data_IF_365669410125
#
_entry.id   IF_365669410125
#
_cell.length_a   1.000
_cell.length_b   1.000
_cell.length_c   1.000
_cell.angle_alpha   90.00
_cell.angle_beta   90.00
_cell.angle_gamma   90.00
#
_symmetry.space_group_name_H-M   'P 1'
#
loop_
_entity.id
_entity.type
_entity.pdbx_description
1 polymer ?
#
# COMPACT_ATOMS: atom_id res chain seq x y z
N UNK A 1 -8.38 -8.26 -9.47
CA UNK A 1 -8.40 -7.53 -7.48
C UNK A 1 -9.70 -8.48 -7.25
N UNK A 2 -9.78 -8.40 -5.83
CA UNK A 2 -11.15 -8.33 -5.16
C UNK A 2 -11.44 -7.20 -3.87
N UNK A 3 -12.58 -6.22 -3.99
CA UNK A 3 -12.52 -5.17 -3.36
C UNK A 3 -13.74 -5.75 -2.13
N UNK A 4 -14.03 -5.43 -1.06
CA UNK A 4 -14.54 -5.58 0.15
C UNK A 4 -14.83 -4.43 0.27
N UNK A 5 -15.74 -3.98 0.43
CA UNK A 5 -16.60 -2.69 1.15
C UNK A 5 -16.92 -2.67 2.58
N UNK A 6 -17.03 -1.41 3.55
CA UNK A 6 -18.08 -1.53 4.66
C UNK A 6 -17.47 -2.99 5.31
N UNK A 7 -16.83 -3.35 5.85
CA UNK A 7 -16.40 -4.30 6.67
C UNK A 7 -15.82 -3.97 7.85
N UNK A 8 -16.75 -4.60 9.24
CA UNK A 8 -16.30 -4.39 10.49
C UNK A 8 -15.53 -5.79 11.15
N UNK A 9 -14.33 -5.90 12.12
CA UNK A 9 -13.57 -6.50 12.58
C UNK A 9 -13.75 -6.09 14.34
N UNK A 10 -14.29 -7.12 14.78
CA UNK A 10 -14.67 -6.42 16.41
C UNK A 10 -13.72 -7.91 17.43
N UNK A 11 -12.70 -6.96 18.11
CA UNK A 11 -11.49 -6.97 18.38
C UNK A 11 -12.23 -7.24 20.01
N UNK A 12 -11.36 -8.30 20.71
CA UNK A 12 -11.47 -8.74 22.38
C UNK A 12 -10.41 -7.70 22.41
N UNK A 13 -10.23 -7.26 23.28
CA UNK A 13 -8.88 -6.34 24.04
C UNK A 13 -8.43 -7.00 25.02
N UNK A 14 -7.35 -7.61 25.78
CA UNK A 14 -6.83 -8.00 26.81
C UNK A 14 -7.98 -8.01 28.27
N UNK A 15 -8.33 -6.75 28.26
CA UNK A 15 -9.11 -5.99 29.65
C UNK A 15 -10.52 -6.27 29.53
N UNK A 16 -10.41 -7.55 28.66
CA UNK A 16 -12.33 -7.88 28.43
C UNK A 16 -13.32 -6.95 27.65
N UNK A 17 -12.69 -5.70 27.43
CA UNK A 17 -13.36 -4.77 26.44
C UNK A 17 -13.27 -5.01 24.96
N UNK A 18 -14.58 -4.60 24.25
CA UNK A 18 -14.62 -4.84 22.84
C UNK A 18 -14.16 -3.90 22.39
N UNK A 19 -13.89 -3.66 20.86
CA UNK A 19 -13.95 -2.55 19.76
C UNK A 19 -14.14 -2.86 18.33
N UNK A 20 -14.74 -2.43 18.17
CA UNK A 20 -15.23 -2.56 16.41
C UNK A 20 -14.61 -1.99 15.44
N UNK A 21 -13.58 -2.34 14.73
CA UNK A 21 -12.80 -1.63 13.68
C UNK A 21 -13.92 -2.05 12.40
N UNK A 22 -14.25 -0.42 12.09
CA UNK A 22 -14.56 -0.52 10.32
C UNK A 22 -13.47 -0.26 9.84
N UNK A 23 -13.48 -0.57 8.29
CA UNK A 23 -12.65 -0.94 7.20
C UNK A 23 -13.15 -1.34 6.15
N UNK A 24 -12.22 -0.83 5.13
CA UNK A 24 -12.19 -1.36 3.40
C UNK A 24 -11.42 -2.04 3.20
N UNK A 25 -11.18 -2.82 2.60
CA UNK A 25 -9.80 -3.76 2.34
C UNK A 25 -10.18 -4.32 0.01
N UNK A 26 -8.65 -3.90 0.04
CA UNK A 26 -8.87 -4.22 -1.52
C UNK A 26 -7.66 -5.73 -1.30
N UNK A 27 -8.06 -6.69 -1.65
CA UNK A 27 -6.90 -8.11 -2.03
C UNK A 27 -6.57 -8.16 -3.73
N UNK A 28 -4.89 -8.18 -3.97
CA UNK A 28 -4.66 -8.51 -5.04
C UNK A 28 -3.20 -9.10 -5.08
N UNK A 29 -3.32 -9.55 -5.79
CA UNK A 29 -1.67 -11.21 -6.17
C UNK A 29 -1.23 -10.58 -6.59
N UNK A 30 0.30 -10.46 -6.23
CA UNK A 30 1.57 -9.76 -6.56
C UNK A 30 1.53 -10.18 -7.94
N UNK A 31 1.77 -11.39 -8.45
CA UNK A 31 2.30 -12.15 -9.47
C UNK A 31 1.42 -11.17 -10.66
N UNK A 32 0.33 -10.55 -10.59
CA UNK A 32 -0.27 -9.91 -11.58
C UNK A 32 -0.51 -8.14 -11.69
N UNK A 33 0.35 -7.54 -10.54
CA UNK A 33 0.13 -6.33 -10.89
C UNK A 33 1.39 -5.59 -10.78
N UNK A 34 1.81 -4.58 -11.45
CA UNK A 34 3.00 -3.57 -11.59
C UNK A 34 2.15 -2.28 -10.22
N UNK A 35 3.32 -1.78 -9.80
CA UNK A 35 3.17 -0.69 -9.17
C UNK A 35 4.11 0.70 -9.52
N UNK A 36 3.70 1.21 -9.61
CA UNK A 36 4.10 2.90 -10.45
C UNK A 36 3.81 3.98 -9.81
N UNK A 37 5.01 4.89 -9.63
CA UNK A 37 4.44 6.10 -9.19
C UNK A 37 4.36 7.17 -9.67
N UNK A 38 3.22 7.59 -9.35
CA UNK A 38 1.70 8.39 -9.68
C UNK A 38 2.46 9.77 -8.93
N UNK A 39 3.37 10.35 -9.22
CA UNK A 39 3.73 11.48 -9.10
C UNK A 39 2.93 13.16 -9.73
N UNK A 40 2.64 14.21 -8.23
CA UNK A 40 2.25 15.59 -8.40
C UNK A 40 1.51 15.70 -7.04
N UNK A 41 1.53 17.00 -7.12
CA UNK A 41 -0.05 17.54 -5.67
C UNK A 41 -0.81 17.28 -6.33
N UNK A 42 -1.58 16.63 -5.53
CA UNK A 42 -3.07 16.71 -4.91
C UNK A 42 -3.92 15.71 -6.55
N UNK A 43 -3.69 14.76 -6.54
CA UNK A 43 -3.39 14.12 -7.62
C UNK A 43 -4.71 13.49 -7.71
N UNK A 44 -5.59 13.30 -6.04
CA UNK A 44 -6.40 12.28 -6.61
C UNK A 44 -7.94 12.68 -7.26
N UNK A 45 -8.06 13.44 -7.54
CA UNK A 45 -9.22 13.26 -8.74
C UNK A 45 -8.84 13.08 -10.19
N UNK A 46 -7.34 12.93 -10.02
CA UNK A 46 -7.02 12.06 -11.44
C UNK A 46 -6.84 10.58 -11.35
N UNK A 47 -6.50 10.21 -10.33
CA UNK A 47 -6.95 8.85 -9.97
C UNK A 47 -7.85 8.36 -9.83
N UNK A 48 -9.04 9.14 -9.59
CA UNK A 48 -10.85 8.47 -9.96
C UNK A 48 -10.71 8.72 -11.41
N UNK A 49 -10.47 9.08 -12.20
CA UNK A 49 -10.73 8.76 -13.41
C UNK A 49 -9.58 8.13 -14.22
N UNK A 50 -8.88 7.66 -13.87
CA UNK A 50 -8.03 6.58 -14.06
C UNK A 50 -8.20 5.25 -14.44
N UNK A 51 -9.25 4.50 -15.76
CA UNK A 51 -9.60 3.32 -15.73
C UNK A 51 -9.06 2.05 -16.14
N UNK A 52 -7.58 2.85 -15.91
CA UNK A 52 -5.98 1.57 -16.15
C UNK A 52 -6.18 0.98 -14.87
N UNK A 53 -6.00 1.73 -14.02
CA UNK A 53 -5.15 1.55 -12.42
C UNK A 53 -6.75 0.37 -11.89
N UNK A 54 -5.89 -0.34 -11.04
CA UNK A 54 -6.76 -1.66 -9.91
C UNK A 54 -7.29 -0.52 -9.18
N UNK A 55 -6.23 0.41 -8.58
CA UNK A 55 -6.82 0.93 -7.22
C UNK A 55 -5.05 2.04 -7.31
N UNK A 56 -5.28 3.09 -6.56
CA UNK A 56 -4.04 4.17 -5.70
C UNK A 56 -4.69 3.91 -4.52
N UNK A 57 -3.19 3.98 -3.59
CA UNK A 57 -2.69 3.89 -2.37
C UNK A 57 -1.72 4.97 -1.89
N UNK A 58 -1.67 5.26 -0.71
CA UNK A 58 -0.77 5.79 -0.08
C UNK A 58 0.76 5.37 -0.26
N UNK A 59 1.46 6.00 -0.54
CA UNK A 59 3.15 5.70 -0.67
C UNK A 59 4.11 6.02 1.03
N UNK A 60 4.84 5.67 1.09
CA UNK A 60 5.67 5.89 2.23
C UNK A 60 6.02 6.89 2.62
N UNK A 61 6.28 7.58 3.73
CA UNK A 61 6.59 8.63 4.51
C UNK A 61 7.45 9.60 3.74
N UNK A 62 7.11 10.74 3.58
CA UNK A 62 8.24 11.64 3.31
C UNK A 62 8.36 13.06 4.06
N UNK A 63 9.96 13.68 4.32
CA UNK A 63 9.94 15.39 4.44
C UNK A 63 9.29 16.33 3.39
N UNK A 64 8.81 17.08 3.67
CA UNK A 64 8.89 18.44 2.60
C UNK A 64 9.80 19.40 3.40
N UNK A 65 10.28 19.78 2.00
CA UNK A 65 11.61 20.84 2.43
C UNK A 65 11.99 21.85 0.91
N UNK A 66 12.48 22.75 0.97
CA UNK A 66 13.25 23.19 -0.24
C UNK A 66 14.43 22.33 -0.46
N UNK A 67 14.69 22.27 -1.81
CA UNK A 67 15.75 21.15 -2.35
C UNK A 67 15.53 20.02 -2.92
N UNK A 68 14.50 19.72 -2.51
CA UNK A 68 13.85 17.82 -2.75
C UNK A 68 13.28 17.66 -4.03
N UNK A 69 14.22 18.16 -4.68
CA UNK A 69 13.76 17.87 -6.74
C UNK A 69 12.71 18.51 -6.62
N UNK A 70 11.78 17.70 -8.10
CA UNK A 70 10.74 18.83 -8.54
C UNK A 70 9.25 18.61 -7.45
N UNK A 71 9.18 17.55 -7.02
CA UNK A 71 7.69 17.84 -6.04
C UNK A 71 8.21 18.43 -4.74
N UNK A 72 9.38 18.87 -4.35
CA UNK A 72 9.91 19.81 -3.26
C UNK A 72 9.72 18.57 -2.40
N UNK A 73 9.82 17.04 -1.77
CA UNK A 73 9.88 16.42 -0.99
C UNK A 73 11.42 15.51 -1.01
N UNK A 74 10.97 15.25 0.07
CA UNK A 74 12.54 13.74 0.53
C UNK A 74 11.60 12.62 0.44
N UNK A 75 11.95 11.74 -0.04
CA UNK A 75 11.21 10.15 0.32
C UNK A 75 12.16 9.59 1.75
N UNK A 76 11.55 8.88 2.59
CA UNK A 76 11.98 8.53 4.10
C UNK A 76 12.36 6.78 3.63
N UNK A 77 12.12 6.26 2.29
CA UNK A 77 12.72 5.19 1.77
C UNK A 77 12.60 5.26 0.34
N UNK A 78 13.71 4.06 0.02
CA UNK A 78 13.58 3.98 -1.75
C UNK A 78 12.40 2.97 -2.31
N UNK A 79 11.83 3.16 -3.42
CA UNK A 79 11.48 3.18 -4.42
C UNK A 79 11.91 2.65 -5.43
N UNK A 80 11.66 1.28 -5.94
CA UNK A 80 11.89 0.63 -7.13
C UNK A 80 10.92 -0.28 -7.87
N UNK A 81 10.14 0.85 -8.53
CA UNK A 81 8.46 0.64 -9.15
C UNK A 81 8.29 0.27 -10.96
N UNK A 82 7.66 -0.04 -11.39
CA UNK A 82 7.40 -0.47 -12.98
C UNK A 82 7.82 1.19 -13.52
N UNK A 83 7.32 1.94 -13.45
CA UNK A 83 8.12 3.13 -13.92
C UNK A 83 9.34 3.92 -13.92
N UNK A 84 9.66 3.66 -12.73
CA UNK A 84 11.76 4.16 -12.48
C UNK A 84 11.80 4.04 -11.02
N UNK A 85 13.21 3.98 -10.58
CA UNK A 85 13.38 4.15 -9.05
C UNK A 85 14.10 5.61 -8.71
N UNK A 86 13.48 5.58 -7.14
CA UNK A 86 13.86 6.78 -6.42
C UNK A 86 14.73 6.50 -5.32
N UNK A 87 15.72 7.29 -5.29
CA UNK A 87 16.43 6.69 -3.90
C UNK A 87 16.23 7.72 -2.78
N UNK A 88 15.88 7.16 -1.51
CA UNK A 88 15.51 8.41 -0.69
C UNK A 88 16.56 9.13 -0.41
N UNK A 89 15.87 10.55 -0.06
CA UNK A 89 16.37 11.94 0.26
C UNK A 89 17.28 11.51 1.98
N UNK A 90 16.36 10.68 2.81
CA UNK A 90 17.03 10.64 4.04
C UNK A 90 17.07 9.62 4.31
N UNK A 91 18.01 9.67 4.17
CA UNK A 91 19.31 8.08 4.21
C UNK A 91 19.18 7.20 6.02
N UNK A 92 19.56 8.10 6.46
CA UNK A 92 18.75 7.64 8.01
C UNK A 92 17.78 6.98 7.89
N UNK A 93 16.38 7.41 7.99
CA UNK A 93 15.42 6.78 7.70
C UNK A 93 15.13 5.86 6.85
N UNK A 94 15.51 5.62 6.11
CA UNK A 94 15.65 4.61 5.31
C UNK A 94 16.47 3.60 5.44
N UNK A 95 17.13 3.37 5.96
CA UNK A 95 18.11 2.10 6.60
C UNK A 95 17.22 1.65 8.12
N UNK A 96 16.71 2.60 8.53
CA UNK A 96 15.91 2.18 10.66
C UNK A 96 14.08 1.64 9.83
N UNK A 97 13.85 2.04 8.91
CA UNK A 97 12.73 1.38 8.20
C UNK A 97 12.31 0.18 7.42
N UNK A 98 12.09 -0.39 7.37
CA UNK A 98 11.10 -1.31 6.64
C UNK A 98 10.48 -1.42 4.98
N UNK A 99 10.69 -2.27 4.80
CA UNK A 99 10.01 -2.92 3.34
C UNK A 99 9.37 -3.77 2.57
N UNK A 100 8.47 -3.67 1.57
CA UNK A 100 8.28 -4.15 0.74
C UNK A 100 8.38 -4.71 -0.16
N UNK A 101 8.38 -6.07 -0.95
CA UNK A 101 9.03 -6.20 -2.27
C UNK A 101 7.98 -7.42 -2.62
N UNK A 102 8.05 -7.35 -4.20
CA UNK A 102 7.62 -8.39 -4.92
C UNK A 102 8.54 -8.75 -6.02
N UNK A 103 9.20 -10.00 -5.68
CA UNK A 103 10.12 -11.08 -5.96
C UNK A 103 10.03 -11.21 -7.91
N UNK A 104 11.08 -11.32 -8.85
CA UNK A 104 10.92 -11.69 -9.82
C UNK A 104 10.18 -12.79 -10.23
N UNK A 105 9.93 -13.69 -9.20
CA UNK A 105 9.16 -14.67 -9.24
C UNK A 105 7.85 -14.66 -9.22
N UNK A 106 7.03 -13.26 -8.75
CA UNK A 106 6.24 -12.43 -8.24
C UNK A 106 5.90 -12.73 -6.71
N UNK A 107 6.90 -13.48 -5.62
CA UNK A 107 6.09 -13.86 -4.48
C UNK A 107 6.16 -12.24 -3.83
N UNK A 108 5.69 -11.98 -3.01
CA UNK A 108 5.53 -11.03 -2.20
C UNK A 108 6.33 -11.17 -1.02
N UNK A 109 6.97 -10.00 -0.41
CA UNK A 109 8.34 -10.06 0.56
C UNK A 109 8.19 -9.01 1.31
N UNK A 110 8.52 -8.92 2.93
CA UNK A 110 8.73 -8.31 3.92
C UNK A 110 10.21 -8.26 4.52
N UNK A 111 10.60 -7.07 4.68
CA UNK A 111 11.80 -6.95 5.29
C UNK A 111 12.24 -5.83 6.13
N UNK A 112 13.74 -5.57 6.60
CA UNK A 112 13.49 -4.26 7.24
C UNK A 112 14.86 -3.52 6.13
N UNK A 113 15.32 -1.92 6.03
CA UNK A 113 16.49 -1.53 5.60
C UNK A 113 16.66 -1.39 4.40
N UNK A 114 17.39 -0.16 3.74
CA UNK A 114 17.50 0.26 2.57
C UNK A 114 17.35 -1.15 1.57
N UNK A 115 17.20 -0.52 0.21
CA UNK A 115 16.98 -0.95 -1.43
C UNK A 115 18.65 -1.19 -1.22
N UNK A 116 19.38 -2.38 -1.30
CA UNK A 116 20.49 -2.86 -1.53
C UNK A 116 20.72 -3.70 -3.06
N UNK A 117 22.00 -3.47 -3.55
CA UNK A 117 21.88 -4.14 -4.83
C UNK A 117 21.53 -5.64 -4.88
N UNK A 118 21.47 -6.56 -3.76
CA UNK A 118 20.94 -7.50 -3.44
C UNK A 118 19.64 -7.87 -3.88
N UNK A 119 19.01 -7.05 -3.23
CA UNK A 119 17.41 -6.95 -3.62
C UNK A 119 16.87 -6.12 -4.90
N UNK A 120 18.12 -5.14 -5.05
CA UNK A 120 17.79 -4.87 -6.88
C UNK A 120 17.77 -6.15 -8.09
N UNK A 121 18.60 -6.93 -7.29
CA UNK A 121 19.01 -8.41 -8.17
C UNK A 121 17.74 -9.01 -8.36
N UNK A 122 17.19 -9.46 -7.16
CA UNK A 122 16.08 -10.47 -6.58
C UNK A 122 14.49 -10.20 -6.43
N UNK A 123 14.55 -8.41 -6.35
CA UNK A 123 13.10 -7.71 -6.90
C UNK A 123 12.74 -7.10 -7.64
N UNK A 124 11.93 -7.21 -8.34
CA UNK A 124 11.06 -6.73 -9.55
C UNK A 124 10.31 -5.05 -8.80
N UNK A 125 10.20 -5.17 -7.74
CA UNK A 125 9.51 -4.17 -7.32
C UNK A 125 9.98 -3.76 -5.31
N UNK A 126 9.75 -3.04 -5.05
CA UNK A 126 10.42 -2.36 -3.63
C UNK A 126 10.12 -1.01 -3.21
N UNK A 127 9.32 -1.31 -2.16
CA UNK A 127 8.64 0.13 -1.34
C UNK A 127 9.62 0.05 0.20
N UNK A 128 10.20 1.11 0.15
CA UNK A 128 10.90 1.13 1.68
C UNK A 128 10.09 1.86 1.96
N UNK A 129 10.69 2.41 3.47
CA UNK A 129 10.11 4.12 4.12
C UNK A 129 9.20 3.41 4.75
N UNK A 130 8.51 2.25 5.40
CA UNK A 130 7.17 1.79 5.66
C UNK A 130 7.77 1.17 7.27
N UNK A 131 6.41 1.03 7.72
CA UNK A 131 6.33 0.64 9.52
C UNK A 131 6.22 -0.65 9.96
N UNK A 132 7.00 -1.28 10.17
CA UNK A 132 6.13 -2.83 10.60
C UNK A 132 5.50 -2.38 11.69
N UNK A 133 4.25 -3.76 11.44
CA UNK A 133 3.63 -3.93 13.10
C UNK A 133 3.80 -5.01 13.26
N UNK A 134 4.04 -6.40 12.53
CA UNK A 134 4.07 -7.48 13.06
C UNK A 134 4.95 -8.29 11.35
N UNK A 135 5.93 -9.31 12.02
CA UNK A 135 6.44 -10.43 10.90
C UNK A 135 6.21 -11.34 11.10
N UNK A 136 5.99 -12.43 10.90
CA UNK A 136 5.96 -13.44 11.35
C UNK A 136 6.77 -14.64 10.63
N UNK A 137 7.53 -14.17 9.63
CA UNK A 137 8.43 -14.72 8.17
C UNK A 137 10.16 -13.97 8.51
N UNK A 138 10.45 -13.04 8.82
CA UNK A 138 11.46 -12.09 9.13
C UNK A 138 11.35 -11.76 10.48
N UNK A 139 12.73 -11.95 11.37
CA UNK A 139 13.16 -11.38 12.57
C UNK A 139 13.58 -9.64 11.86
N UNK A 140 12.76 -8.69 12.94
CA UNK A 140 13.68 -7.55 12.90
C UNK A 140 15.30 -7.35 12.98
N UNK A 141 15.79 -6.56 12.31
CA UNK A 141 17.32 -6.67 13.21
C UNK A 141 17.00 -5.82 14.66
N UNK A 142 18.58 -5.85 15.20
CA UNK A 142 18.37 -5.39 16.41
C UNK A 142 18.84 -3.74 16.56
N UNK A 143 19.03 -3.21 15.47
CA UNK A 143 18.95 -1.63 14.55
C UNK A 143 17.95 -1.18 14.56
N UNK A 144 16.67 -2.16 14.24
CA UNK A 144 14.80 -1.56 13.59
C UNK A 144 14.60 -0.95 14.78
N UNK A 145 14.15 0.36 14.81
CA UNK A 145 13.88 1.47 15.99
C UNK A 145 12.48 1.32 15.62
N UNK A 146 11.43 0.48 14.78
CA UNK A 146 10.39 0.26 14.48
C UNK A 146 9.36 1.42 13.94
N UNK A 147 8.23 2.08 15.01
CA UNK A 147 7.51 2.86 14.74
C UNK A 147 7.72 3.99 15.36
N UNK A 148 8.20 5.01 13.84
CA UNK A 148 8.07 6.57 14.61
C UNK A 148 7.22 7.55 14.45
N UNK A 149 7.30 8.49 15.18
CA UNK A 149 6.36 10.13 15.69
C UNK A 149 4.51 9.61 16.37
N UNK A 150 3.78 10.15 15.97
CA UNK A 150 2.74 10.31 16.39
C UNK A 150 1.88 9.09 16.55
N UNK A 151 2.02 8.01 16.14
CA UNK A 151 1.38 7.26 16.13
C UNK A 151 0.88 6.66 17.28
N UNK A 152 1.10 6.69 18.39
CA UNK A 152 -0.26 6.72 19.42
C UNK A 152 -1.22 7.48 19.43
N UNK A 153 -1.67 8.45 18.42
CA UNK A 153 -3.07 8.99 18.15
C UNK A 153 -3.96 8.15 17.44
N UNK A 154 -5.44 8.13 17.82
CA UNK A 154 -5.89 7.50 17.06
C UNK A 154 -6.48 8.29 15.77
N UNK A 155 -6.48 7.14 14.97
CA UNK A 155 -6.15 8.13 13.20
C UNK A 155 -6.68 6.69 12.27
N UNK A 156 -7.10 7.62 11.05
CA UNK A 156 -7.00 6.13 9.88
C UNK A 156 -5.88 5.96 9.38
N UNK A 157 -6.04 4.51 9.47
CA UNK A 157 -4.87 3.89 8.94
C UNK A 157 -5.18 2.95 7.63
N UNK A 158 -4.06 2.78 6.70
CA UNK A 158 -3.31 2.35 5.98
C UNK A 158 -2.53 1.46 6.08
N UNK A 159 -2.96 -0.10 5.80
CA UNK A 159 -2.30 -1.45 6.09
C UNK A 159 -2.00 -1.78 5.21
N UNK A 160 -0.92 -2.69 4.35
CA UNK A 160 -0.09 -3.46 3.88
C UNK A 160 0.03 -4.87 4.53
N UNK A 161 -0.24 -5.71 4.02
CA UNK A 161 -1.31 -7.23 5.00
C UNK A 161 -0.68 -8.56 4.07
N UNK A 162 0.49 -9.17 4.46
CA UNK A 162 0.58 -10.40 3.53
C UNK A 162 -0.19 -11.25 4.64
N UNK A 163 -1.11 -11.68 3.49
CA UNK A 163 -1.99 -12.80 4.00
C UNK A 163 -1.18 -14.40 3.86
N UNK A 164 -1.74 -15.09 4.70
CA UNK A 164 -1.10 -16.52 4.46
C UNK A 164 -1.66 -17.35 3.04
N UNK A 165 -1.81 -16.95 2.08
CA UNK A 165 -2.56 -17.37 0.76
C UNK A 165 -1.05 -16.57 -0.34
N UNK A 166 -0.36 -15.55 0.24
CA UNK A 166 0.60 -15.19 -0.22
C UNK A 166 0.33 -13.47 -0.96
N UNK A 167 -1.05 -13.35 -0.83
CA UNK A 167 -1.92 -12.38 -1.62
C UNK A 167 -1.39 -11.22 -0.66
N UNK A 168 -1.30 -10.01 -1.15
CA UNK A 168 -1.37 -8.67 -0.35
C UNK A 168 -2.93 -7.95 -0.33
N UNK A 169 -3.01 -7.52 0.46
CA UNK A 169 -4.69 -6.96 1.53
C UNK A 169 -4.41 -5.69 1.81
N UNK A 170 -4.63 -4.14 1.05
CA UNK A 170 -4.86 -3.27 1.44
C UNK A 170 -5.53 -2.92 2.06
N UNK A 171 -5.39 -2.30 3.51
CA UNK A 171 -7.03 -2.28 4.06
C UNK A 171 -6.65 -0.80 4.93
N UNK A 172 -7.71 0.03 4.35
CA UNK A 172 -8.30 1.53 4.95
C UNK A 172 -8.67 1.25 6.00
N UNK A 173 -8.74 1.88 7.35
CA UNK A 173 -9.63 1.82 8.40
C UNK A 173 -10.62 2.60 8.34
N UNK A 174 -11.59 2.87 9.18
CA UNK A 174 -12.32 4.18 10.37
C UNK A 174 -11.23 5.19 10.10
N UNK A 175 -11.75 6.11 10.62
CA UNK A 175 -10.94 7.07 11.42
C UNK A 175 -10.98 6.82 13.01
N UNK A 176 -10.84 7.17 13.92
CA UNK A 176 -10.25 6.39 15.68
C UNK A 176 -9.73 5.76 16.34
N UNK A 177 -8.99 4.53 15.07
CA UNK A 177 -8.14 3.28 15.98
C UNK A 177 -6.90 3.59 16.22
N UNK A 178 -6.95 3.57 17.25
CA UNK A 178 -5.59 3.18 18.09
C UNK A 178 -4.86 2.56 17.48
N UNK A 179 -3.50 2.66 17.59
CA UNK A 179 -2.19 1.93 17.58
C UNK A 179 -2.37 0.16 18.29
N UNK A 180 -2.73 0.44 19.26
CA UNK A 180 -2.74 -0.74 20.05
C UNK A 180 -4.24 -2.06 19.64
N UNK A 181 -5.39 -1.17 19.18
CA UNK A 181 -6.54 -1.92 18.98
C UNK A 181 -6.04 -2.23 17.07
N UNK A 182 -4.92 -1.26 16.15
CA UNK A 182 -4.86 -1.79 15.30
C UNK A 182 -3.66 -3.04 15.20
N UNK A 183 -3.05 -3.17 16.03
CA UNK A 183 -2.14 -4.24 16.46
C UNK A 183 -2.84 -5.58 15.78
N UNK A 184 -3.93 -5.95 17.60
CA UNK A 184 -5.13 -6.90 17.57
C UNK A 184 -5.61 -6.79 16.10
N UNK A 185 -5.99 -5.90 15.44
CA UNK A 185 -6.62 -6.17 13.99
C UNK A 185 -5.85 -7.09 13.09
N UNK A 186 -4.38 -6.42 13.26
CA UNK A 186 -3.91 -7.14 11.81
C UNK A 186 -3.49 -8.70 12.38
N UNK A 187 -3.08 -9.18 14.03
CA UNK A 187 -3.01 -10.51 14.00
C UNK A 187 -4.38 -11.26 13.88
N UNK A 188 -5.40 -10.74 14.35
CA UNK A 188 -6.73 -10.93 14.21
C UNK A 188 -7.13 -11.75 13.14
N UNK A 189 -6.38 -10.59 12.04
CA UNK A 189 -7.07 -10.73 10.41
C UNK A 189 -5.67 -11.99 9.69
N UNK A 190 -5.27 -12.25 10.52
CA UNK A 190 -3.70 -13.39 10.06
C UNK A 190 -2.89 -12.90 9.19
N UNK A 191 -2.39 -11.48 9.21
CA UNK A 191 -1.63 -11.60 8.35
C UNK A 191 -0.48 -11.92 8.89
N UNK A 192 1.10 -12.02 8.14
CA UNK A 192 2.03 -12.95 8.05
C UNK A 192 2.92 -12.08 8.76
N UNK A 193 2.83 -10.51 7.70
CA UNK A 193 3.67 -9.36 7.69
C UNK A 193 2.23 -8.82 7.58
N UNK A 194 2.52 -7.55 8.23
CA UNK A 194 1.55 -6.09 8.13
C UNK A 194 2.37 -5.13 8.76
N UNK A 195 2.37 -3.76 7.53
CA UNK A 195 3.05 -2.52 7.17
C UNK A 195 2.08 -1.65 7.21
N UNK A 196 2.66 -0.11 7.72
CA UNK A 196 2.14 1.09 7.61
C UNK A 196 2.88 1.93 6.54
N UNK A 197 2.05 2.33 5.30
CA UNK A 197 3.38 3.34 4.75
C UNK A 197 3.30 4.47 5.23
N UNK A 198 1.94 5.22 5.56
CA UNK A 198 1.82 6.41 6.12
C UNK A 198 0.58 5.93 6.77
N UNK A 199 -0.17 7.65 7.71
CA UNK A 199 -1.20 7.39 8.28
C UNK A 199 -2.13 8.81 8.77
N UNK A 200 -3.36 8.75 8.85
CA UNK A 200 -4.13 9.50 9.32
C UNK A 200 -4.76 10.68 8.28
N UNK A 201 -4.78 12.03 8.21
CA UNK A 201 -4.91 12.63 6.71
C UNK A 201 -3.86 12.22 5.64
N UNK A 202 -3.07 10.95 5.26
CA UNK A 202 -2.42 10.67 4.26
C UNK A 202 -2.98 9.73 3.87
N UNK A 203 -4.07 8.75 4.47
CA UNK A 203 -4.74 7.71 4.46
C UNK A 203 -5.07 7.81 2.59
N UNK A 204 -4.66 6.83 1.81
CA UNK A 204 -5.98 6.90 0.60
C UNK A 204 -5.66 5.58 0.30
N UNK A 205 -6.93 4.98 0.25
CA UNK A 205 -7.05 3.49 -0.67
C UNK A 205 -8.25 4.24 -1.57
N UNK A 206 -8.00 4.28 -3.07
CA UNK A 206 -8.75 4.72 -4.42
C UNK A 206 -8.90 3.86 -4.94
N UNK A 207 -10.18 3.04 -5.69
CA UNK A 207 -10.35 2.39 -6.43
C UNK A 207 -11.24 2.84 -7.30
N UNK A 208 -10.72 3.49 -8.73
CA UNK A 208 -11.48 4.18 -9.64
C UNK A 208 -12.70 3.28 -9.91
N UNK A 209 -13.64 4.19 -10.30
CA UNK A 209 -15.14 3.74 -10.72
C UNK A 209 -15.53 2.59 -9.54
N UNK A 210 -15.10 2.35 -8.42
CA UNK A 210 -15.66 2.16 -7.46
C UNK A 210 -15.72 2.36 -6.24
N UNK A 211 -14.55 2.79 -5.78
CA UNK A 211 -14.45 3.50 -4.45
C UNK A 211 -13.44 4.67 -4.77
N UNK A 212 -14.26 5.54 -5.68
CA UNK A 212 -13.35 7.29 -5.78
C UNK A 212 -12.88 7.86 -4.64
N UNK A 213 -11.91 8.21 -4.42
CA UNK A 213 -11.98 9.91 -3.83
C UNK A 213 -12.67 10.82 -3.08
N UNK A 214 -12.81 11.31 -1.95
CA UNK A 214 -13.90 12.00 -2.11
C UNK A 214 -13.09 13.10 -0.98
N UNK A 215 -13.62 14.75 -0.90
CA UNK A 215 -12.78 15.19 0.09
C UNK A 215 -13.11 14.67 1.69
N UNK A 216 -14.39 14.25 1.51
CA UNK A 216 -15.12 14.09 2.77
C UNK A 216 -14.88 13.17 3.55
N UNK A 217 -14.20 11.94 2.74
CA UNK A 217 -13.74 10.66 2.88
C UNK A 217 -12.25 10.27 3.38
N UNK A 218 -11.54 11.46 2.76
CA UNK A 218 -10.48 11.54 3.59
C UNK A 218 -9.92 12.86 4.90
N UNK A 219 -11.22 13.41 5.09
CA UNK A 219 -11.08 13.99 6.25
C UNK A 219 -10.73 12.91 7.97
N UNK A 220 -9.96 13.27 8.23
CA UNK A 220 -9.16 13.08 9.64
C UNK A 220 -9.60 14.07 10.96
N UNK A 221 -10.38 13.62 11.63
CA UNK A 221 -10.72 14.50 13.28
C UNK A 221 -10.86 13.79 13.86
N UNK A 222 -10.25 12.68 14.69
CA UNK A 222 -9.41 11.82 16.06
C UNK A 222 -8.55 12.94 16.60
N UNK A 223 -7.35 13.86 15.46
CA UNK A 223 -7.14 14.59 16.39
C UNK A 223 -7.41 15.96 17.09
N UNK A 224 -8.87 15.84 16.60
CA UNK A 224 -9.90 16.86 17.41
C UNK A 224 -10.12 18.11 16.15
N UNK A 225 -9.42 18.36 15.09
CA UNK A 225 -10.43 18.86 14.03
C UNK A 225 -9.95 18.49 12.57
N UNK A 226 -10.65 18.34 11.97
CA UNK A 226 -10.85 18.24 10.65
C UNK A 226 -9.14 18.32 9.55
N UNK A 227 -8.60 17.47 9.27
CA UNK A 227 -7.38 17.81 8.57
C UNK A 227 -7.35 16.86 7.32
N UNK A 228 -7.24 17.47 6.21
CA UNK A 228 -6.51 17.11 4.82
C UNK A 228 -5.17 17.08 4.47
N UNK A 229 -4.45 16.35 4.73
CA UNK A 229 -3.19 16.45 3.97
C UNK A 229 -2.82 16.28 2.75
N UNK A 230 -2.30 17.74 2.03
CA UNK A 230 -1.78 17.51 0.22
C UNK A 230 -0.80 16.43 0.09
N UNK A 231 -1.18 15.36 -1.03
CA UNK A 231 -0.35 14.28 -1.24
C UNK A 231 0.37 14.76 -2.23
N UNK A 232 1.92 14.80 -2.08
CA UNK A 232 3.18 14.90 -3.50
C UNK A 232 2.87 13.60 -4.06
N UNK A 233 2.29 12.46 -3.83
CA UNK A 233 2.19 11.43 -4.67
C UNK A 233 1.15 10.19 -4.47
N UNK A 234 1.14 9.32 -5.31
CA UNK A 234 0.07 7.83 -4.80
C UNK A 234 1.13 6.82 -5.34
N UNK A 235 0.66 5.67 -4.81
CA UNK A 235 1.43 4.20 -5.65
C UNK A 235 0.11 3.82 -6.50
N UNK A 236 0.17 3.79 -7.69
CA UNK A 236 -0.68 3.50 -8.79
C UNK A 236 -0.46 2.01 -8.91
N UNK A 237 -1.36 1.05 -8.88
CA UNK A 237 -1.66 -0.24 -8.70
C UNK A 237 -2.28 -0.58 -10.14
N UNK A 238 -1.27 -1.41 -11.18
CA UNK A 238 -2.15 -1.47 -12.36
C UNK A 238 -1.94 -3.27 -12.71
N UNK A 239 -2.76 -3.79 -13.34
CA UNK A 239 -2.56 -5.40 -14.05
C UNK A 239 -1.35 -5.21 -14.51
N UNK A 240 -0.73 -6.79 -14.76
CA UNK A 240 0.34 -6.46 -15.59
C UNK A 240 0.16 -6.97 -16.52
N UNK A 241 1.19 -6.76 -17.79
CA UNK A 241 0.45 -6.69 -19.28
C UNK A 241 0.61 -8.44 -19.53
N UNK A 242 1.04 -9.29 -19.05
CA UNK A 242 0.70 -10.58 -19.33
C UNK A 242 -0.44 -10.94 -18.74
N UNK A 243 -0.64 -10.27 -17.76
CA UNK A 243 -2.25 -10.48 -17.02
C UNK A 243 -2.90 -9.99 -18.07
N UNK A 244 -3.54 -8.89 -18.44
CA UNK A 244 -3.94 -7.96 -19.83
C UNK A 244 -4.03 -9.25 -20.90
N UNK A 245 -2.61 -9.94 -21.52
CA UNK A 245 -2.96 -10.61 -22.53
C UNK A 245 -3.43 -11.86 -22.63
N UNK A 246 -3.71 -12.62 -21.25
CA UNK A 246 -4.14 -13.52 -20.53
C UNK A 246 -5.27 -13.51 -20.87
N UNK A 247 -6.40 -12.25 -20.42
CA UNK A 247 -7.76 -11.74 -20.84
C UNK A 247 -8.20 -11.68 -21.76
N UNK A 248 -7.60 -11.54 -22.69
CA UNK A 248 -8.12 -11.21 -23.97
C UNK A 248 -8.19 -12.51 -24.69
N UNK A 249 -9.72 -13.11 -25.46
CA UNK A 249 -10.38 -14.26 -25.93
C UNK A 249 -8.84 -14.14 -27.41
N UNK A 250 -8.13 -15.59 -26.93
CA UNK A 250 -7.19 -15.90 -28.04
C UNK A 250 -8.22 -15.74 -29.51
N UNK A 251 -7.99 -15.22 -29.90
CA UNK A 251 -8.40 -14.95 -31.83
C UNK A 251 -8.95 -15.94 -32.25
N UNK A 252 -10.21 -16.27 -32.70
CA UNK A 252 -10.96 -17.47 -32.97
C UNK A 252 -9.91 -18.03 -34.03
N UNK A 253 -9.50 -19.43 -33.98
CA UNK A 253 -9.08 -19.75 -35.60
C UNK A 253 -9.92 -19.85 -36.63
N UNK A 254 -10.06 -18.93 -37.76
CA UNK A 254 -10.51 -19.21 -38.86
C UNK A 254 -11.58 -20.14 -39.01
N UNK A 255 -12.73 -20.22 -38.78
CA UNK A 255 -13.34 -21.25 -39.64
C UNK A 255 -13.22 -22.02 -40.84
N UNK A 256 -13.04 -23.16 -40.87
CA UNK A 256 -12.66 -23.69 -42.11
C UNK A 256 -13.65 -23.47 -43.12
N UNK A 257 -13.55 -22.43 -44.67
CA UNK A 257 -14.35 -22.65 -45.34
C UNK A 257 -15.00 -23.55 -45.64
N UNK A 258 -16.69 -23.95 -45.86
CA UNK A 258 -17.06 -24.87 -46.26
C UNK A 258 -16.97 -24.77 -47.48
N UNK A 259 -16.69 -25.68 -47.74
CA UNK A 259 -16.67 -26.44 -48.88
C UNK A 259 -18.40 -26.48 -50.02
N UNK A 260 -18.75 -25.98 -50.45
CA UNK A 260 -19.71 -26.21 -51.09
C UNK A 260 -19.71 -27.21 -52.44
N UNK A 261 -20.02 -28.42 -52.46
CA UNK A 261 -20.68 -29.20 -53.67
C UNK A 261 -21.18 -28.77 -54.49
#
# INVERSE_FOLDING_TARGET
MRFHPDRNLDLLRPDGTSVSIGYHSAVVDPRWIDVEFFGGWNREMDANEDTDALLFTSGPTFARGRGNGELGMRLHGDLMLANGTWRAGNLTAARERAWMGITRDGALEFGYGPLTPELEQNLRMFIGGLHAFTNTTRVAPETYEGVYGEMHLADVRIVYGLRADGKLELVETADGVHFRDLKHFVEQKGFLAAYLPDHASKSRLIIPGTRPWSQEQAVWVSGGKPSITQMPFLLRVTPTREWVDHQLPTSSEPEPAAQTN
#
